data_IF_533532047741
#
_entry.id   IF_533532047741
#
_cell.length_a   1.000
_cell.length_b   1.000
_cell.length_c   1.000
_cell.angle_alpha   90.00
_cell.angle_beta   90.00
_cell.angle_gamma   90.00
#
_symmetry.space_group_name_H-M   'P 1'
#
loop_
_entity.id
_entity.type
_entity.pdbx_description
1 polymer ?
#
# COMPACT_ATOMS: atom_id res chain seq x y z
N UNK A 1 -15.62 -3.41 61.17
CA UNK A 1 -15.37 -2.13 61.62
C UNK A 1 -14.04 -1.56 60.16
N UNK A 2 -14.25 -0.50 59.90
CA UNK A 2 -13.19 0.49 58.87
C UNK A 2 -11.95 0.03 59.46
N UNK A 3 -10.83 -0.34 57.98
CA UNK A 3 -9.36 0.24 58.65
C UNK A 3 -8.71 1.03 59.19
N UNK A 4 -9.54 2.45 58.65
CA UNK A 4 -9.61 3.24 59.69
C UNK A 4 -9.34 3.72 60.52
N UNK A 5 -10.43 2.95 61.21
CA UNK A 5 -11.21 2.95 62.83
C UNK A 5 -10.15 2.10 63.65
N UNK A 6 -9.01 1.48 63.22
CA UNK A 6 -7.91 0.28 63.65
C UNK A 6 -6.74 1.39 63.88
N UNK A 7 -6.69 1.86 62.82
CA UNK A 7 -5.57 3.22 62.49
C UNK A 7 -5.49 4.24 64.13
N UNK A 8 -6.81 5.25 63.77
CA UNK A 8 -7.32 6.11 64.81
C UNK A 8 -7.20 5.60 66.39
N UNK A 9 -7.72 4.40 66.77
CA UNK A 9 -7.68 3.70 68.14
C UNK A 9 -6.61 3.47 68.52
N UNK A 10 -5.51 3.02 67.57
CA UNK A 10 -3.52 2.74 67.61
C UNK A 10 -3.36 4.09 67.85
N UNK A 11 -3.44 5.75 66.79
CA UNK A 11 -3.26 6.51 67.29
C UNK A 11 -3.54 7.13 68.88
N UNK A 12 -4.69 6.98 69.08
CA UNK A 12 -5.50 7.46 70.59
C UNK A 12 -4.35 6.48 71.58
N UNK A 13 -4.11 5.67 71.20
CA UNK A 13 -3.47 4.59 72.42
C UNK A 13 -2.00 5.20 72.65
N UNK A 14 -1.10 5.66 71.61
CA UNK A 14 -0.08 5.95 71.41
C UNK A 14 -0.36 7.50 71.87
N UNK A 15 -1.39 8.25 72.08
CA UNK A 15 -1.41 9.35 72.80
C UNK A 15 -1.21 8.96 74.53
N UNK A 16 -2.12 7.87 74.83
CA UNK A 16 -2.80 7.19 75.99
C UNK A 16 -1.36 6.92 76.89
N UNK A 17 -0.46 6.52 75.63
CA UNK A 17 1.27 6.12 76.00
C UNK A 17 2.07 7.06 76.71
N UNK A 18 1.76 8.58 75.59
CA UNK A 18 2.51 9.82 76.13
C UNK A 18 2.01 10.49 77.45
N UNK A 19 0.57 10.39 77.59
CA UNK A 19 0.04 10.79 79.22
C UNK A 19 0.81 9.66 79.91
N UNK A 20 0.84 8.24 79.98
CA UNK A 20 1.31 7.36 80.92
C UNK A 20 2.72 7.39 81.52
N UNK A 21 4.00 8.43 80.16
CA UNK A 21 4.85 8.40 80.38
C UNK A 21 5.11 9.29 81.28
N UNK A 22 4.11 10.40 81.30
CA UNK A 22 4.13 12.02 82.33
C UNK A 22 3.96 11.21 83.56
N UNK A 23 2.48 10.22 83.89
CA UNK A 23 2.49 9.76 84.77
C UNK A 23 3.80 9.37 85.54
N UNK A 24 4.27 8.41 85.17
CA UNK A 24 5.42 7.83 85.51
C UNK A 24 6.69 8.67 86.31
N UNK A 25 7.12 9.77 85.33
CA UNK A 25 7.55 11.16 85.50
C UNK A 25 7.46 12.06 87.08
N UNK A 26 5.54 12.04 86.72
CA UNK A 26 5.33 12.29 88.16
C UNK A 26 5.65 11.68 89.20
N UNK A 27 5.46 10.40 89.30
CA UNK A 27 5.76 9.18 90.11
C UNK A 27 7.16 9.04 90.77
N UNK A 28 7.66 9.70 89.54
CA UNK A 28 9.14 9.85 89.69
C UNK A 28 9.62 10.64 90.38
N UNK A 29 9.26 12.05 90.39
CA UNK A 29 9.67 13.05 91.24
C UNK A 29 8.77 13.00 92.57
N UNK A 30 7.44 12.60 92.79
CA UNK A 30 7.14 12.23 94.28
C UNK A 30 8.08 11.12 95.38
N UNK A 31 8.36 9.82 94.21
CA UNK A 31 9.54 9.23 94.92
C UNK A 31 10.56 10.08 95.74
N UNK A 32 11.66 10.70 94.78
CA UNK A 32 12.41 11.49 94.72
C UNK A 32 12.06 12.56 96.41
N UNK A 33 10.98 12.97 96.24
CA UNK A 33 10.78 14.14 97.38
C UNK A 33 10.60 13.02 98.55
N UNK A 34 9.98 11.77 98.79
CA UNK A 34 9.93 11.05 99.43
C UNK A 34 10.78 10.41 100.16
N UNK A 35 12.24 9.85 99.13
CA UNK A 35 13.11 9.72 99.32
C UNK A 35 14.08 11.14 99.90
N UNK A 36 14.25 12.24 99.86
CA UNK A 36 14.58 13.30 99.95
C UNK A 36 13.68 13.58 101.70
N UNK A 37 12.66 13.27 101.91
CA UNK A 37 11.78 13.39 103.42
C UNK A 37 12.30 12.44 104.17
N UNK A 38 12.59 11.32 103.86
CA UNK A 38 13.18 9.87 104.65
C UNK A 38 14.87 10.09 104.73
N UNK A 39 15.55 10.62 104.64
CA UNK A 39 16.99 11.19 104.71
C UNK A 39 17.16 11.10 106.07
N UNK A 40 17.69 10.43 107.12
CA UNK A 40 18.50 10.27 108.19
C UNK A 40 18.07 9.36 108.52
N UNK A 41 16.55 8.53 108.55
CA UNK A 41 15.75 7.33 108.76
C UNK A 41 16.32 6.31 108.61
N UNK A 42 15.79 4.88 109.62
CA UNK A 42 16.86 4.00 109.41
C UNK A 42 15.43 3.33 108.20
N UNK A 43 14.69 3.38 107.70
CA UNK A 43 13.77 3.06 106.53
C UNK A 43 14.44 3.61 105.17
N UNK A 44 15.39 4.52 105.19
CA UNK A 44 15.59 5.39 103.67
C UNK A 44 16.01 4.66 102.75
N UNK A 45 17.10 3.65 103.12
CA UNK A 45 17.96 2.78 102.22
C UNK A 45 16.28 2.34 101.73
N UNK A 46 16.13 0.98 102.21
CA UNK A 46 15.02 0.48 101.71
C UNK A 46 13.89 1.14 101.05
N UNK A 47 13.44 1.94 101.25
CA UNK A 47 11.87 2.62 100.73
C UNK A 47 12.56 2.98 99.51
N UNK A 48 13.95 3.89 99.38
CA UNK A 48 14.38 4.18 97.94
C UNK A 48 14.73 3.15 97.48
N UNK A 49 15.45 2.15 97.39
CA UNK A 49 15.59 1.11 96.64
C UNK A 49 14.73 0.42 96.13
N UNK A 50 13.46 -0.08 96.88
CA UNK A 50 11.99 -0.70 96.41
C UNK A 50 11.04 0.52 95.40
N UNK A 51 11.62 1.97 95.46
CA UNK A 51 10.54 2.80 94.56
C UNK A 51 11.51 2.96 93.69
N UNK A 52 12.60 3.10 93.88
CA UNK A 52 13.65 2.88 92.31
C UNK A 52 13.06 2.05 91.31
N UNK A 53 13.05 0.63 92.13
CA UNK A 53 12.57 -0.44 91.48
C UNK A 53 11.56 -0.64 90.79
N UNK A 54 10.45 -0.22 91.08
CA UNK A 54 9.47 -0.04 90.86
C UNK A 54 9.34 0.94 89.92
N UNK A 55 9.93 2.04 90.19
CA UNK A 55 10.24 3.31 89.24
C UNK A 55 10.94 2.36 87.31
N UNK A 56 11.76 1.76 87.66
CA UNK A 56 12.62 1.39 86.66
C UNK A 56 11.58 0.21 85.99
N UNK A 57 10.95 -0.60 86.42
CA UNK A 57 10.11 -1.73 85.80
C UNK A 57 8.99 -1.37 85.56
N UNK A 58 8.40 0.09 85.98
CA UNK A 58 7.24 0.92 85.28
C UNK A 58 7.88 1.48 83.74
N UNK A 59 8.79 2.37 83.81
CA UNK A 59 9.62 2.67 82.96
C UNK A 59 10.05 1.77 81.52
N UNK A 60 10.07 0.61 81.92
CA UNK A 60 10.91 -0.82 81.24
C UNK A 60 9.36 -0.98 80.95
N UNK A 61 8.63 -1.30 80.70
CA UNK A 61 6.82 -1.60 80.70
C UNK A 61 7.03 -0.87 79.82
N UNK A 62 6.65 0.82 80.09
CA UNK A 62 6.30 1.62 79.34
C UNK A 62 7.26 1.85 77.74
N UNK A 63 8.30 1.92 77.70
CA UNK A 63 9.29 1.79 76.40
C UNK A 63 9.10 0.97 75.85
N UNK A 64 9.11 -0.15 76.53
CA UNK A 64 8.67 -1.53 75.43
C UNK A 64 7.27 -2.05 74.85
N UNK A 65 5.79 -1.23 75.55
CA UNK A 65 4.70 -0.39 75.09
C UNK A 65 4.70 0.17 74.53
N UNK A 66 4.94 1.49 74.15
CA UNK A 66 5.23 2.18 73.30
C UNK A 66 6.07 1.70 72.11
N UNK A 67 7.18 1.13 71.96
CA UNK A 67 7.71 0.69 70.96
C UNK A 67 6.74 -0.58 69.79
N UNK A 68 6.09 -0.99 70.91
CA UNK A 68 5.17 -2.33 70.08
C UNK A 68 4.19 -1.45 69.75
N UNK A 69 3.78 -0.12 69.97
CA UNK A 69 2.77 1.03 69.52
C UNK A 69 2.68 1.55 68.13
N UNK A 70 4.30 1.55 68.41
CA UNK A 70 4.42 2.81 66.82
C UNK A 70 5.06 1.76 66.27
N UNK A 71 5.61 0.52 66.17
CA UNK A 71 5.86 -0.35 65.06
C UNK A 71 4.32 -0.79 64.78
N UNK A 72 3.28 -1.09 65.36
CA UNK A 72 1.93 -1.43 64.80
C UNK A 72 1.40 -0.12 64.47
N UNK A 73 1.52 0.64 64.31
CA UNK A 73 1.37 2.01 63.31
C UNK A 73 1.89 1.75 62.06
N UNK A 74 3.11 1.89 62.30
CA UNK A 74 4.42 1.81 61.41
C UNK A 74 3.90 1.09 60.05
N UNK A 75 3.40 -0.20 60.68
CA UNK A 75 2.65 -1.66 60.04
C UNK A 75 1.71 -1.06 58.93
N UNK A 76 0.66 -0.69 59.93
CA UNK A 76 -0.54 -0.15 59.57
C UNK A 76 -1.00 0.76 58.78
N UNK A 77 0.19 1.80 58.79
CA UNK A 77 0.38 2.80 57.19
C UNK A 77 0.91 2.57 56.47
N UNK A 78 1.86 1.54 56.77
CA UNK A 78 2.45 0.78 55.19
C UNK A 78 1.59 -0.47 54.46
N UNK A 79 0.52 -0.91 54.90
CA UNK A 79 -0.56 -1.40 54.63
C UNK A 79 -1.32 -0.82 54.18
N UNK A 80 -1.91 0.25 54.94
CA UNK A 80 -2.63 1.53 54.06
C UNK A 80 -2.17 2.09 52.69
N UNK A 81 -1.16 2.41 52.94
CA UNK A 81 -0.81 3.21 51.55
C UNK A 81 -0.66 2.10 50.73
N UNK A 82 0.46 1.06 50.47
CA UNK A 82 0.28 -0.14 49.92
C UNK A 82 -1.24 -0.54 49.22
N UNK A 83 -2.32 -0.63 49.64
CA UNK A 83 -3.79 -1.10 48.98
C UNK A 83 -4.42 0.60 48.69
N UNK A 84 -3.56 1.62 49.40
CA UNK A 84 -4.17 3.03 48.28
C UNK A 84 -3.70 2.90 47.10
N UNK A 85 -2.64 2.71 47.22
CA UNK A 85 -1.53 2.52 45.66
C UNK A 85 -2.00 1.67 44.92
N UNK A 86 -2.50 0.61 45.09
CA UNK A 86 -2.71 -0.72 44.15
C UNK A 86 -4.60 0.09 43.71
N UNK A 87 -5.54 0.27 44.86
CA UNK A 87 -6.31 1.02 44.32
C UNK A 87 -6.31 2.05 43.29
N UNK A 88 -5.66 2.89 43.47
CA UNK A 88 -5.37 4.27 42.84
C UNK A 88 -4.84 4.12 41.47
N UNK A 89 -3.78 3.43 41.75
CA UNK A 89 -3.06 2.50 40.25
C UNK A 89 -4.39 1.56 39.55
N UNK A 90 -5.23 1.20 39.74
CA UNK A 90 -6.07 0.54 39.28
C UNK A 90 -7.07 1.75 38.52
N UNK A 91 -7.62 2.81 39.20
CA UNK A 91 -8.30 3.37 38.65
C UNK A 91 -7.73 4.13 37.76
N UNK A 92 -6.70 4.50 37.77
CA UNK A 92 -5.49 5.53 37.02
C UNK A 92 -5.93 4.24 35.59
N UNK A 93 -5.46 2.88 35.41
CA UNK A 93 -5.78 2.36 34.49
C UNK A 93 -7.26 2.33 33.77
N UNK A 94 -7.86 2.08 34.79
CA UNK A 94 -9.65 1.82 33.99
C UNK A 94 -9.99 3.37 33.24
N UNK A 95 -9.84 4.00 34.05
CA UNK A 95 -9.66 6.26 33.27
C UNK A 95 -8.99 5.63 31.97
N UNK A 96 -7.82 5.42 31.74
CA UNK A 96 -7.24 5.57 30.59
C UNK A 96 -8.02 4.53 29.44
N UNK A 97 -8.32 3.40 29.93
CA UNK A 97 -9.00 2.52 28.90
C UNK A 97 -10.11 2.70 28.56
N UNK A 98 -11.00 3.44 29.69
CA UNK A 98 -12.09 4.31 28.81
C UNK A 98 -12.04 5.11 27.98
N UNK A 99 -11.00 5.94 27.99
CA UNK A 99 -10.28 7.30 27.64
C UNK A 99 -10.30 6.26 26.03
N UNK A 100 -9.30 5.44 25.67
CA UNK A 100 -9.08 4.80 24.46
C UNK A 100 -9.99 4.03 24.10
N UNK A 101 -10.52 3.44 24.76
CA UNK A 101 -11.78 3.00 23.86
C UNK A 101 -12.87 3.81 22.90
N UNK A 102 -12.95 4.83 23.73
CA UNK A 102 -13.70 5.88 22.86
C UNK A 102 -12.96 6.45 21.88
N UNK A 103 -11.27 6.65 22.17
CA UNK A 103 -10.49 6.77 20.62
C UNK A 103 -10.80 5.51 19.39
N UNK A 104 -10.96 4.71 20.17
CA UNK A 104 -11.01 3.32 19.22
C UNK A 104 -12.55 2.84 18.79
N UNK A 105 -13.30 3.77 18.96
CA UNK A 105 -14.76 3.30 18.74
C UNK A 105 -15.21 3.83 17.10
N UNK A 106 -14.29 5.15 16.74
CA UNK A 106 -13.97 5.57 15.39
C UNK A 106 -13.62 4.38 14.72
N UNK A 107 -13.70 3.87 13.47
CA UNK A 107 -12.87 3.30 12.41
C UNK A 107 -11.46 4.29 12.33
N UNK A 108 -10.09 4.01 11.78
CA UNK A 108 -8.92 4.02 11.53
C UNK A 108 -9.44 4.41 9.79
N UNK A 109 -9.43 5.67 9.84
CA UNK A 109 -9.52 6.01 8.07
C UNK A 109 -8.12 5.91 7.47
N UNK A 110 -8.20 5.00 6.77
CA UNK A 110 -7.25 4.29 5.93
C UNK A 110 -6.67 5.46 4.22
N UNK A 111 -5.65 6.25 4.39
CA UNK A 111 -5.34 7.34 3.51
C UNK A 111 -4.77 6.16 1.72
N UNK A 112 -4.64 6.94 0.80
CA UNK A 112 -4.18 6.37 -0.53
C UNK A 112 -3.04 7.00 -0.76
N UNK A 113 -2.19 7.37 0.30
CA UNK A 113 -1.20 8.51 -0.08
C UNK A 113 -0.01 7.30 0.74
N UNK A 114 1.11 7.23 0.14
CA UNK A 114 2.20 6.40 1.07
C UNK A 114 2.96 6.37 2.26
N UNK A 115 2.98 8.45 2.12
CA UNK A 115 3.50 8.72 3.57
C UNK A 115 2.59 9.20 4.42
N UNK A 116 0.99 9.31 3.93
CA UNK A 116 0.00 9.65 5.10
C UNK A 116 0.00 8.35 6.13
N UNK A 117 0.40 6.91 5.27
CA UNK A 117 0.18 5.21 5.42
C UNK A 117 1.39 5.24 6.64
N UNK A 118 2.47 5.92 5.89
CA UNK A 118 3.23 5.93 6.71
C UNK A 118 3.57 6.39 8.11
N UNK A 119 3.12 7.54 8.07
CA UNK A 119 2.99 8.34 9.44
C UNK A 119 1.60 7.78 10.26
N UNK A 120 0.93 7.17 9.81
CA UNK A 120 -0.24 6.49 10.33
C UNK A 120 0.59 4.77 11.32
N UNK A 121 1.27 4.20 10.06
CA UNK A 121 2.34 2.83 10.80
C UNK A 121 3.08 3.69 11.98
N UNK A 122 3.77 4.43 12.33
CA UNK A 122 3.85 5.46 13.23
C UNK A 122 3.75 5.50 14.67
N UNK A 123 2.21 6.16 14.00
CA UNK A 123 1.25 6.55 15.46
C UNK A 123 0.87 5.33 15.96
N UNK A 124 0.44 4.38 15.12
CA UNK A 124 0.07 2.82 15.67
C UNK A 124 1.41 2.48 16.20
N UNK A 125 2.05 2.03 15.76
CA UNK A 125 3.37 2.06 16.33
C UNK A 125 4.24 2.40 18.16
N UNK A 126 3.70 3.88 18.06
CA UNK A 126 3.41 4.27 19.54
C UNK A 126 2.72 3.70 20.59
N UNK A 127 1.21 3.77 20.10
CA UNK A 127 -0.05 3.31 20.43
C UNK A 127 0.67 1.79 21.23
N UNK A 128 0.84 0.78 20.17
CA UNK A 128 0.90 -0.40 21.23
C UNK A 128 2.06 -0.50 21.47
N UNK A 129 3.10 0.56 21.69
CA UNK A 129 4.05 0.76 23.13
C UNK A 129 3.60 0.94 23.90
N UNK A 130 2.51 2.18 24.05
CA UNK A 130 1.86 2.98 24.99
C UNK A 130 0.84 1.52 25.83
N UNK A 131 0.07 0.73 25.22
CA UNK A 131 -0.76 0.02 25.32
C UNK A 131 -0.10 -1.50 25.77
N UNK A 132 0.70 -1.58 25.28
CA UNK A 132 1.78 -2.91 25.98
C UNK A 132 2.07 -2.44 27.39
N UNK A 133 2.70 -1.24 27.69
CA UNK A 133 3.58 -0.23 28.56
C UNK A 133 2.51 -0.51 29.82
N UNK A 134 0.89 0.29 29.51
CA UNK A 134 0.09 -0.27 30.55
C UNK A 134 -0.68 -1.81 30.96
N UNK A 135 -0.56 -2.32 29.93
CA UNK A 135 -0.32 -4.33 30.26
C UNK A 135 0.60 -4.60 31.34
N UNK A 136 1.70 -4.02 31.07
CA UNK A 136 2.55 -4.23 32.01
C UNK A 136 2.36 -3.84 33.72
N UNK A 137 2.16 -2.89 33.75
CA UNK A 137 1.78 -1.85 34.37
C UNK A 137 -0.05 -2.96 35.30
N UNK A 138 -0.39 -3.06 34.52
CA UNK A 138 -1.83 -4.04 35.12
C UNK A 138 -1.46 -5.51 35.17
N UNK A 139 -0.73 -6.02 35.09
CA UNK A 139 -0.29 -7.13 35.31
C UNK A 139 0.52 -7.23 37.12
N UNK A 140 1.31 -6.24 37.74
CA UNK A 140 1.81 -5.91 38.16
C UNK A 140 1.21 -5.74 39.47
N UNK A 141 -0.35 -4.38 39.03
CA UNK A 141 -1.10 -4.47 39.75
C UNK A 141 -1.75 -5.77 40.18
N UNK A 142 -2.50 -6.23 39.22
CA UNK A 142 -2.48 -8.07 39.31
C UNK A 142 -2.55 -8.45 40.67
N UNK A 143 -0.68 -9.01 40.34
CA UNK A 143 -0.23 -9.79 41.02
C UNK A 143 -0.41 -9.22 42.54
N UNK A 144 -0.21 -7.98 42.72
CA UNK A 144 -0.25 -7.12 44.25
C UNK A 144 -1.20 -7.37 44.46
N UNK A 145 -2.18 -7.41 44.01
CA UNK A 145 -3.96 -7.53 43.96
C UNK A 145 -4.09 -8.67 44.65
N UNK A 146 -3.56 -9.80 44.06
CA UNK A 146 -3.44 -11.23 44.18
C UNK A 146 -3.19 -11.23 45.76
N UNK A 147 -2.02 -10.72 46.22
CA UNK A 147 -1.02 -10.78 47.48
C UNK A 147 -2.60 -10.51 48.68
N UNK A 148 -2.79 -8.92 47.94
CA UNK A 148 -3.53 -8.29 49.05
C UNK A 148 -4.88 -8.96 49.18
N UNK A 149 -5.50 -9.78 48.30
CA UNK A 149 -6.64 -10.86 48.34
C UNK A 149 -6.40 -12.39 49.25
N UNK A 150 -4.81 -12.82 48.60
CA UNK A 150 -4.77 -13.63 49.82
C UNK A 150 -4.37 -13.59 51.19
N UNK A 151 -3.93 -12.67 51.72
CA UNK A 151 -3.78 -11.73 52.88
C UNK A 151 -5.49 -11.41 53.72
N UNK A 152 -6.28 -11.24 53.05
CA UNK A 152 -7.69 -10.87 53.57
C UNK A 152 -9.00 -11.65 52.37
N UNK A 153 -8.82 -13.15 52.30
CA UNK A 153 -9.90 -13.38 51.61
C UNK A 153 -11.16 -13.24 51.60
N UNK A 154 -11.82 -12.63 53.10
CA UNK A 154 -13.28 -12.20 53.18
C UNK A 154 -13.13 -10.94 52.54
N UNK A 155 -12.29 -10.23 51.78
CA UNK A 155 -12.53 -8.68 51.94
C UNK A 155 -13.38 -8.56 50.54
N UNK A 156 -14.51 -8.18 50.60
CA UNK A 156 -15.28 -7.67 49.14
C UNK A 156 -14.42 -6.33 48.38
N UNK A 157 -13.94 -5.44 48.86
CA UNK A 157 -13.09 -4.75 48.34
C UNK A 157 -12.41 -5.22 47.59
N UNK A 158 -11.51 -6.61 48.24
CA UNK A 158 -10.31 -6.95 47.69
C UNK A 158 -10.80 -8.21 46.16
N UNK A 159 -11.92 -8.96 46.56
CA UNK A 159 -12.70 -9.02 45.34
C UNK A 159 -12.89 -8.21 44.14
N UNK A 160 -13.43 -7.08 44.36
CA UNK A 160 -14.10 -6.27 43.82
C UNK A 160 -12.91 -5.43 42.47
N UNK A 161 -11.57 -5.28 43.36
CA UNK A 161 -10.60 -5.20 42.91
C UNK A 161 -9.93 -6.01 41.83
N UNK A 162 -10.08 -7.36 42.43
CA UNK A 162 -9.51 -8.60 40.98
C UNK A 162 -10.88 -8.47 39.91
N UNK A 163 -12.14 -8.56 40.33
CA UNK A 163 -12.65 -8.15 39.01
C UNK A 163 -12.28 -6.95 38.04
N UNK A 164 -12.22 -5.84 38.61
CA UNK A 164 -12.00 -4.55 37.97
C UNK A 164 -10.29 -5.08 36.90
N UNK A 165 -9.37 -5.34 37.41
CA UNK A 165 -7.81 -6.47 36.71
C UNK A 165 -8.32 -7.14 35.49
N UNK A 166 -9.44 -8.47 36.12
CA UNK A 166 -9.79 -8.93 35.11
C UNK A 166 -11.00 -8.05 34.04
N UNK A 167 -11.56 -7.32 34.35
CA UNK A 167 -12.44 -6.85 32.77
C UNK A 167 -10.94 -5.85 32.52
N UNK A 168 -10.53 -5.12 33.45
CA UNK A 168 -9.28 -4.50 32.42
C UNK A 168 -8.43 -5.25 31.27
N UNK A 169 -8.39 -6.46 31.91
CA UNK A 169 -7.39 -7.29 30.94
C UNK A 169 -8.28 -7.80 29.66
N UNK A 170 -9.56 -7.76 30.01
CA UNK A 170 -10.38 -8.26 28.61
C UNK A 170 -10.41 -6.78 27.32
N UNK A 171 -10.35 -5.65 28.22
CA UNK A 171 -10.49 -4.34 27.54
C UNK A 171 -9.12 -4.36 26.86
N UNK A 172 -8.03 -4.65 27.21
CA UNK A 172 -6.47 -4.88 26.64
C UNK A 172 -6.48 -5.68 25.71
N UNK A 173 -7.06 -6.73 26.05
CA UNK A 173 -7.11 -8.00 24.71
C UNK A 173 -7.62 -7.27 23.48
N UNK A 174 -8.71 -7.12 23.69
CA UNK A 174 -9.65 -6.04 23.19
C UNK A 174 -8.81 -4.76 21.94
N UNK A 175 -8.42 -4.23 22.72
CA UNK A 175 -7.22 -3.33 22.60
C UNK A 175 -6.07 -3.55 21.24
N UNK A 176 -5.52 -4.89 21.94
CA UNK A 176 -4.62 -5.04 21.06
C UNK A 176 -4.76 -5.64 19.82
N UNK A 177 -5.94 -6.60 20.29
CA UNK A 177 -6.55 -7.11 18.75
C UNK A 177 -7.53 -5.93 17.70
N UNK A 178 -7.55 -4.41 18.12
CA UNK A 178 -7.78 -4.00 17.32
C UNK A 178 -6.92 -2.85 16.22
N UNK A 179 -5.60 -2.93 17.55
CA UNK A 179 -4.68 -1.93 17.09
C UNK A 179 -3.47 -3.23 15.98
N UNK A 180 -3.45 -4.47 16.73
CA UNK A 180 -2.77 -5.15 15.53
C UNK A 180 -3.92 -5.00 14.18
N UNK A 181 -5.27 -5.62 14.35
CA UNK A 181 -5.40 -5.35 12.58
C UNK A 181 -5.69 -4.24 11.88
N UNK A 182 -5.27 -3.36 12.69
CA UNK A 182 -5.04 -1.40 12.26
C UNK A 182 -3.66 -1.66 11.46
N UNK A 183 -2.76 -2.06 12.70
CA UNK A 183 -1.21 -2.03 11.57
C UNK A 183 -1.08 -3.32 10.63
N UNK A 184 -1.74 -4.12 10.27
CA UNK A 184 -2.10 -5.24 9.44
C UNK A 184 -2.24 -4.31 7.94
N UNK A 185 -3.84 -3.71 8.36
CA UNK A 185 -4.49 -3.03 7.09
C UNK A 185 -2.99 -2.24 6.72
N UNK A 186 -3.06 -1.14 7.33
CA UNK A 186 -1.82 -0.18 7.16
C UNK A 186 -0.45 -1.01 6.09
N UNK A 187 -0.16 -1.85 6.78
CA UNK A 187 1.14 -2.63 6.21
C UNK A 187 0.34 -2.72 4.68
N UNK A 188 -0.67 -3.72 4.86
CA UNK A 188 -0.79 -4.23 3.48
C UNK A 188 -1.27 -3.53 2.40
N UNK A 189 -2.38 -2.57 2.94
CA UNK A 189 -2.38 -1.28 1.86
C UNK A 189 -1.20 -0.62 1.82
N UNK A 190 -0.28 -0.04 2.30
CA UNK A 190 1.38 0.42 2.21
C UNK A 190 1.83 -0.31 0.75
N UNK A 191 1.69 -1.78 1.06
CA UNK A 191 2.60 -2.69 0.19
C UNK A 191 1.76 -2.72 -1.34
N UNK A 192 0.55 -2.83 -1.17
CA UNK A 192 -0.52 -2.51 -2.29
C UNK A 192 -0.27 -1.67 -3.19
N UNK A 193 -0.16 -0.52 -2.26
CA UNK A 193 0.22 1.20 -2.93
C UNK A 193 1.41 1.01 -3.64
N UNK A 194 2.23 0.65 -3.15
CA UNK A 194 3.60 0.23 -3.79
C UNK A 194 3.94 -0.29 -5.06
N UNK A 195 3.05 -1.58 -4.80
CA UNK A 195 3.15 -2.57 -5.81
C UNK A 195 2.61 -2.37 -6.78
N UNK A 196 1.45 -0.96 -6.77
CA UNK A 196 0.60 -0.55 -7.67
C UNK A 196 1.24 0.43 -8.68
N UNK A 197 2.38 1.23 -7.74
CA UNK A 197 3.03 2.17 -8.53
C UNK A 197 3.91 1.56 -9.39
N UNK A 198 4.80 0.59 -8.66
CA UNK A 198 5.69 0.08 -9.41
C UNK A 198 5.13 -0.29 -10.76
N UNK A 199 4.30 -0.89 -10.82
CA UNK A 199 3.08 -1.39 -12.25
C UNK A 199 2.97 -0.53 -13.15
N UNK A 200 2.36 0.96 -12.22
CA UNK A 200 2.28 1.79 -13.18
C UNK A 200 3.54 2.22 -14.22
N UNK A 201 4.47 2.38 -13.19
CA UNK A 201 5.98 2.62 -13.94
C UNK A 201 6.47 1.59 -15.07
N UNK A 202 6.58 0.49 -14.62
CA UNK A 202 6.42 -0.58 -15.73
C UNK A 202 5.76 -0.45 -16.87
N UNK A 203 4.62 -0.37 -16.91
CA UNK A 203 3.86 0.00 -17.77
C UNK A 203 4.03 0.68 -18.41
N UNK A 204 4.03 2.03 -17.91
CA UNK A 204 4.38 3.42 -19.26
C UNK A 204 5.90 3.78 -19.33
N UNK A 205 6.31 2.82 -18.59
CA UNK A 205 7.99 2.57 -19.56
C UNK A 205 7.86 1.13 -20.77
N UNK A 206 7.30 0.53 -20.70
CA UNK A 206 6.92 -0.34 -21.87
C UNK A 206 6.11 0.59 -23.11
N UNK A 207 5.39 0.90 -22.71
CA UNK A 207 4.17 1.55 -23.32
C UNK A 207 5.15 2.55 -24.19
N UNK A 208 5.91 3.57 -23.64
CA UNK A 208 7.22 4.55 -24.17
C UNK A 208 8.10 3.49 -25.17
N UNK A 209 8.50 2.62 -24.68
CA UNK A 209 9.22 1.79 -25.11
C UNK A 209 8.68 1.17 -27.13
N UNK A 210 7.49 0.62 -26.87
CA UNK A 210 6.36 0.56 -27.70
C UNK A 210 6.37 1.58 -28.55
N UNK A 211 6.13 2.87 -28.19
CA UNK A 211 5.63 3.89 -29.17
C UNK A 211 7.15 4.27 -29.93
N UNK A 212 8.30 4.26 -29.28
CA UNK A 212 9.52 4.62 -30.08
C UNK A 212 9.81 3.59 -30.35
N UNK A 213 9.96 2.12 -30.35
CA UNK A 213 9.79 0.85 -31.56
C UNK A 213 8.38 1.35 -32.80
N UNK A 214 7.54 1.85 -32.40
CA UNK A 214 6.42 1.98 -33.69
C UNK A 214 6.80 3.05 -34.49
N UNK A 215 7.33 3.92 -33.66
CA UNK A 215 7.96 5.24 -34.18
C UNK A 215 8.65 4.76 -35.56
N UNK A 216 9.79 3.86 -35.10
CA UNK A 216 11.02 3.51 -36.45
C UNK A 216 10.40 2.41 -37.16
N UNK A 217 9.36 1.98 -37.27
CA UNK A 217 8.96 0.78 -37.69
C UNK A 217 8.55 1.30 -38.91
N UNK A 218 9.10 1.17 -40.50
CA UNK A 218 8.83 0.91 -41.39
C UNK A 218 6.59 0.59 -42.02
N UNK A 219 5.67 0.80 -41.95
CA UNK A 219 4.55 0.28 -42.93
C UNK A 219 4.81 -1.02 -43.71
N UNK A 220 6.00 -1.43 -44.57
CA UNK A 220 6.30 -2.48 -44.86
C UNK A 220 6.60 -3.25 -44.13
N UNK A 221 7.13 -3.13 -43.23
CA UNK A 221 7.80 -4.47 -42.14
C UNK A 221 6.32 -4.80 -41.13
N UNK A 222 5.36 -5.44 -41.99
CA UNK A 222 4.50 -6.17 -41.58
C UNK A 222 4.78 -7.11 -40.19
N UNK A 223 5.48 -7.50 -39.84
CA UNK A 223 6.34 -8.71 -39.27
C UNK A 223 6.35 -7.51 -37.87
N UNK A 224 7.39 -6.81 -38.12
CA UNK A 224 7.41 -5.86 -36.78
C UNK A 224 6.21 -5.22 -36.56
N UNK A 225 5.49 -4.97 -37.07
CA UNK A 225 3.98 -4.42 -36.88
C UNK A 225 3.55 -5.20 -35.66
N UNK A 226 3.50 -6.48 -36.32
CA UNK A 226 2.87 -7.54 -35.70
C UNK A 226 3.29 -7.82 -34.38
N UNK A 227 4.64 -7.95 -34.68
CA UNK A 227 5.21 -7.86 -32.65
C UNK A 227 4.59 -7.31 -31.55
N UNK A 228 4.76 -6.33 -32.67
CA UNK A 228 4.73 -4.61 -31.53
C UNK A 228 2.90 -5.13 -31.08
N UNK A 229 2.44 -5.21 -32.00
CA UNK A 229 1.17 -5.44 -31.56
C UNK A 229 0.77 -6.42 -30.32
N UNK A 230 1.35 -7.90 -31.08
CA UNK A 230 1.24 -8.55 -29.66
C UNK A 230 1.74 -8.48 -28.72
N UNK A 231 3.12 -7.50 -28.36
CA UNK A 231 3.25 -7.00 -27.59
C UNK A 231 2.37 -6.48 -26.69
N UNK A 232 1.77 -5.79 -26.98
CA UNK A 232 1.19 -4.78 -26.53
C UNK A 232 -0.81 -5.93 -26.26
N UNK A 233 -0.83 -6.81 -26.63
CA UNK A 233 -1.93 -7.71 -26.52
C UNK A 233 -1.78 -8.35 -24.94
N UNK A 234 -0.41 -8.51 -25.30
CA UNK A 234 0.79 -9.65 -24.30
C UNK A 234 0.25 -8.06 -22.44
N UNK A 235 0.66 -7.37 -22.76
CA UNK A 235 1.23 -5.94 -22.04
C UNK A 235 -0.51 -5.55 -21.65
N UNK A 236 -1.68 -5.75 -22.30
CA UNK A 236 -2.98 -5.47 -21.85
C UNK A 236 -3.59 -6.71 -20.72
N UNK A 237 -3.54 -8.23 -21.68
CA UNK A 237 -4.00 -9.02 -20.73
C UNK A 237 -2.75 -9.66 -19.68
N UNK A 238 -1.78 -9.61 -19.48
CA UNK A 238 -1.27 -9.56 -17.98
C UNK A 238 -0.55 -8.60 -17.28
N UNK A 239 -0.35 -7.88 -17.18
CA UNK A 239 -0.03 -6.75 -16.68
C UNK A 239 -0.80 -6.00 -16.01
N UNK A 240 -1.53 -5.08 -16.92
CA UNK A 240 -2.32 -4.27 -16.82
C UNK A 240 -3.60 -4.93 -16.49
N UNK A 241 -3.99 -6.13 -16.16
CA UNK A 241 -4.92 -6.68 -16.10
C UNK A 241 -4.80 -7.32 -14.41
N UNK A 242 -3.48 -7.56 -13.78
CA UNK A 242 -2.76 -7.60 -12.86
C UNK A 242 -3.36 -6.24 -11.70
N UNK A 243 -2.60 -5.06 -12.44
CA UNK A 243 -2.53 -3.96 -11.74
C UNK A 243 -4.45 -3.73 -11.74
N UNK A 244 -5.16 -3.93 -12.65
CA UNK A 244 -6.49 -3.59 -11.85
C UNK A 244 -6.97 -4.26 -11.34
N UNK A 245 -6.68 -5.79 -11.41
CA UNK A 245 -7.29 -6.45 -10.03
C UNK A 245 -6.40 -5.98 -9.04
N UNK A 246 -5.27 -5.67 -8.65
CA UNK A 246 -4.64 -5.02 -7.76
C UNK A 246 -5.61 -3.48 -7.17
N UNK A 247 -5.88 -2.80 -7.87
CA UNK A 247 -6.81 -1.76 -7.96
C UNK A 247 -8.18 -1.43 -7.20
N UNK A 248 -8.80 -3.26 -7.75
CA UNK A 248 -10.31 -3.50 -7.27
C UNK A 248 -9.78 -4.04 -5.26
N UNK A 249 -8.62 -4.69 -5.49
CA UNK A 249 -8.63 -5.15 -4.53
C UNK A 249 -8.01 -4.08 -3.23
N UNK A 250 -7.45 -3.05 -3.31
CA UNK A 250 -7.14 -1.50 -2.94
C UNK A 250 -8.62 -1.33 -2.72
N UNK A 251 -9.73 -1.06 -3.30
CA UNK A 251 -11.01 0.25 -3.33
C UNK A 251 -11.55 -0.57 -2.15
N UNK A 252 -11.35 -2.11 -2.49
CA UNK A 252 -12.19 -3.25 -1.42
C UNK A 252 -12.13 -3.19 0.13
N UNK A 253 -10.90 -2.69 0.30
CA UNK A 253 -9.96 -3.00 1.32
C UNK A 253 -11.21 -1.75 2.57
N UNK A 254 -11.09 -1.94 4.04
CA UNK A 254 -12.33 -1.31 4.98
C UNK A 254 -11.45 -0.02 5.29
N UNK A 255 -12.83 1.18 5.26
CA UNK A 255 -11.74 2.21 5.99
C UNK A 255 -10.87 3.16 5.45
N UNK A 256 -10.99 2.93 4.08
CA UNK A 256 -10.06 3.63 3.32
C UNK A 256 -11.22 5.17 2.89
N UNK A 257 -10.30 6.20 3.28
CA UNK A 257 -10.54 7.87 3.11
C UNK A 257 -10.10 8.27 1.74
N UNK A 258 -10.92 8.29 0.84
CA UNK A 258 -10.53 9.17 -0.54
C UNK A 258 -10.58 10.58 0.05
N UNK A 259 -9.70 11.33 0.56
CA UNK A 259 -9.17 12.91 1.31
C UNK A 259 -10.21 13.35 0.91
N UNK A 260 -11.41 14.44 1.14
CA UNK A 260 -11.77 15.85 0.62
C UNK A 260 -11.24 17.31 0.62
N UNK A 261 -9.82 16.56 0.70
CA UNK A 261 -8.47 17.88 0.87
C UNK A 261 -7.94 18.37 -0.16
N UNK A 262 -8.45 18.26 -1.55
CA UNK A 262 -7.71 18.83 -2.61
C UNK A 262 -8.68 19.76 -3.48
N UNK A 263 -9.49 20.18 -3.09
CA UNK A 263 -10.17 21.18 -3.40
C UNK A 263 -9.42 22.10 -4.45
N UNK A 264 -8.20 22.30 -4.22
CA UNK A 264 -7.71 23.83 -4.68
C UNK A 264 -6.85 23.67 -5.05
N UNK A 265 -6.15 22.44 -6.00
CA UNK A 265 -4.92 22.78 -6.90
C UNK A 265 -4.88 21.67 -8.44
N UNK A 266 -5.66 22.36 -9.10
CA UNK A 266 -5.61 21.50 -10.51
C UNK A 266 -6.49 20.03 -11.18
N UNK A 267 -7.59 20.39 -12.05
CA UNK A 267 -8.38 19.54 -12.63
C UNK A 267 -9.25 17.96 -11.84
N UNK A 268 -10.07 18.19 -11.32
CA UNK A 268 -11.17 17.34 -11.37
C UNK A 268 -11.49 15.67 -11.03
N UNK A 269 -12.02 15.65 -9.95
CA UNK A 269 -12.98 14.55 -9.13
C UNK A 269 -12.36 13.54 -8.66
N UNK A 270 -12.20 13.12 -7.26
CA UNK A 270 -12.52 12.51 -6.36
C UNK A 270 -10.60 11.77 -6.27
N UNK A 271 -10.12 11.25 -5.17
CA UNK A 271 -9.60 10.29 -4.98
C UNK A 271 -9.96 8.44 -5.01
N UNK A 272 -11.34 8.53 -5.03
CA UNK A 272 -11.67 6.92 -5.54
C UNK A 272 -12.22 6.84 -6.87
N UNK A 273 -12.09 8.41 -7.64
CA UNK A 273 -12.46 8.05 -8.77
C UNK A 273 -10.94 8.47 -9.59
N UNK A 274 -9.81 8.53 -9.16
CA UNK A 274 -8.44 9.18 -9.99
C UNK A 274 -7.80 7.42 -10.12
N UNK A 275 -8.10 6.29 -9.03
CA UNK A 275 -7.26 5.26 -9.08
C UNK A 275 -8.33 4.38 -10.52
N UNK A 276 -9.54 4.43 -10.61
CA UNK A 276 -10.36 3.83 -11.42
C UNK A 276 -10.77 4.10 -12.64
N UNK A 277 -10.82 5.92 -12.63
CA UNK A 277 -10.73 6.66 -14.03
C UNK A 277 -9.28 6.18 -14.56
N UNK A 278 -8.10 6.44 -13.96
CA UNK A 278 -6.58 6.21 -14.20
C UNK A 278 -6.50 4.65 -14.93
N UNK A 279 -7.20 3.61 -14.20
CA UNK A 279 -6.82 2.45 -15.05
C UNK A 279 -8.18 2.34 -16.25
N UNK A 280 -8.94 3.08 -16.34
CA UNK A 280 -9.83 3.19 -17.72
C UNK A 280 -9.33 4.21 -18.57
N UNK A 281 -8.40 5.07 -18.15
CA UNK A 281 -7.79 5.62 -19.50
C UNK A 281 -6.68 4.99 -19.71
N UNK A 282 -5.87 4.48 -18.75
CA UNK A 282 -4.74 3.19 -19.75
C UNK A 282 -5.32 2.38 -20.47
N UNK A 283 -6.45 1.70 -19.94
CA UNK A 283 -7.22 0.42 -20.59
C UNK A 283 -7.60 1.14 -22.31
N UNK A 284 -8.58 2.22 -22.14
CA UNK A 284 -8.33 3.06 -23.37
C UNK A 284 -7.61 3.47 -24.10
N UNK A 285 -6.33 3.77 -23.85
CA UNK A 285 -5.04 4.12 -24.71
C UNK A 285 -4.82 2.79 -25.21
N UNK A 286 -4.43 1.69 -24.51
CA UNK A 286 -3.94 0.56 -24.67
C UNK A 286 -5.19 0.01 -25.87
N UNK A 287 -6.42 -0.19 -25.62
CA UNK A 287 -7.11 -0.45 -26.31
C UNK A 287 -7.22 0.20 -28.15
N UNK A 288 -7.12 1.73 -27.74
CA UNK A 288 -6.72 2.54 -29.10
C UNK A 288 -5.85 2.32 -30.13
N UNK A 289 -4.40 2.29 -28.98
CA UNK A 289 -3.17 2.02 -29.59
C UNK A 289 -3.41 0.55 -30.67
N UNK A 290 -4.17 -0.88 -29.61
CA UNK A 290 -3.99 -2.27 -30.28
C UNK A 290 -5.00 -2.03 -31.36
N UNK A 291 -6.21 -0.84 -31.80
CA UNK A 291 -6.93 -0.87 -33.02
C UNK A 291 -6.17 -0.22 -33.89
N UNK A 292 -5.35 1.19 -34.06
CA UNK A 292 -4.51 1.46 -34.70
C UNK A 292 -3.37 0.68 -35.40
N UNK A 293 -2.46 -0.39 -34.86
CA UNK A 293 -2.00 -1.42 -35.25
C UNK A 293 -2.70 -2.59 -35.70
N UNK A 294 -3.85 -2.72 -35.35
CA UNK A 294 -4.57 -3.62 -36.70
C UNK A 294 -4.73 -3.25 -37.52
N UNK A 295 -5.08 -1.65 -37.49
CA UNK A 295 -5.35 -0.88 -39.01
C UNK A 295 -4.27 -1.05 -40.03
N UNK A 296 -3.02 -0.69 -39.49
CA UNK A 296 -1.12 -0.46 -40.07
C UNK A 296 -1.26 -1.65 -40.47
N UNK A 297 -1.13 -3.11 -39.98
CA UNK A 297 -0.90 -4.37 -40.36
C UNK A 297 -1.79 -4.49 -41.44
N UNK A 298 -2.89 -4.23 -41.57
CA UNK A 298 -4.03 -4.53 -42.82
C UNK A 298 -3.29 -3.92 -43.84
N UNK A 299 -3.27 -2.75 -43.43
CA UNK A 299 -2.41 -1.52 -44.47
C UNK A 299 -0.74 -2.23 -44.94
N UNK A 300 -0.03 -2.65 -44.26
CA UNK A 300 0.94 -2.97 -44.50
C UNK A 300 0.58 -5.12 -45.85
N UNK A 301 -0.12 -5.19 -45.66
CA UNK A 301 -0.51 -6.25 -46.08
C UNK A 301 -1.08 -6.26 -47.64
N UNK A 302 -2.22 -5.06 -47.62
CA UNK A 302 -2.79 -5.17 -48.69
C UNK A 302 -1.67 -4.10 -49.46
N UNK A 303 -0.74 -3.56 -49.13
CA UNK A 303 0.87 -2.92 -49.83
C UNK A 303 1.41 -4.28 -50.25
N UNK A 304 2.23 -4.91 -49.53
CA UNK A 304 2.45 -6.34 -49.75
C UNK A 304 1.98 -7.03 -51.04
N UNK A 305 0.57 -7.60 -51.14
CA UNK A 305 -0.33 -7.76 -51.87
C UNK A 305 -0.09 -6.95 -53.98
N UNK A 306 -0.37 -5.69 -53.40
CA UNK A 306 -0.68 -4.86 -54.31
C UNK A 306 0.74 -4.43 -55.25
N UNK A 307 1.87 -4.78 -54.40
CA UNK A 307 3.24 -4.34 -54.71
C UNK A 307 3.62 -5.85 -55.58
N UNK A 308 3.47 -6.98 -55.16
CA UNK A 308 3.39 -8.17 -56.08
C UNK A 308 2.75 -8.29 -57.00
N UNK A 309 1.21 -8.18 -57.57
CA UNK A 309 0.53 -8.18 -58.32
C UNK A 309 0.94 -6.89 -59.12
N UNK A 310 1.65 -5.65 -59.28
CA UNK A 310 2.03 -4.53 -59.73
C UNK A 310 3.55 -5.47 -60.38
N UNK A 311 4.40 -5.75 -59.61
CA UNK A 311 6.00 -6.13 -59.94
C UNK A 311 5.60 -7.27 -60.91
N UNK A 312 4.38 -8.28 -60.90
CA UNK A 312 3.67 -9.54 -62.08
C UNK A 312 3.24 -9.29 -63.07
N UNK A 313 2.46 -7.93 -62.95
CA UNK A 313 2.18 -7.13 -63.94
C UNK A 313 2.68 -6.55 -64.85
N UNK A 314 3.60 -5.76 -64.18
CA UNK A 314 4.78 -5.07 -65.25
C UNK A 314 5.93 -5.72 -65.71
N UNK A 315 6.20 -6.73 -65.13
CA UNK A 315 7.43 -8.46 -65.79
C UNK A 315 6.05 -8.95 -67.25
N UNK A 316 4.89 -9.18 -66.93
CA UNK A 316 4.14 -9.47 -68.22
C UNK A 316 4.04 -8.43 -68.93
N UNK A 317 4.07 -7.36 -68.85
CA UNK A 317 3.56 -6.30 -70.03
C UNK A 317 4.77 -5.93 -70.46
N UNK A 318 6.47 -6.03 -69.70
CA UNK A 318 7.65 -5.60 -70.26
C UNK A 318 7.74 -6.94 -71.56
N UNK A 319 7.25 -7.70 -71.15
CA UNK A 319 7.29 -9.29 -72.05
C UNK A 319 6.21 -8.80 -73.54
N UNK A 320 5.21 -8.64 -73.23
CA UNK A 320 3.95 -8.46 -74.28
C UNK A 320 4.92 -7.21 -75.01
N UNK A 321 4.88 -6.16 -74.63
CA UNK A 321 5.66 -5.10 -74.93
C UNK A 321 7.01 -5.62 -76.24
N UNK A 322 7.89 -6.31 -75.43
CA UNK A 322 8.61 -6.78 -76.13
C UNK A 322 8.69 -7.80 -76.93
N UNK A 323 8.03 -8.84 -77.02
CA UNK A 323 7.16 -9.73 -78.07
C UNK A 323 6.55 -8.46 -79.67
N UNK A 324 5.52 -7.70 -78.89
CA UNK A 324 5.49 -6.54 -79.73
C UNK A 324 5.97 -6.03 -80.59
N UNK A 325 7.01 -5.32 -79.99
CA UNK A 325 7.88 -4.87 -80.89
C UNK A 325 9.34 -5.56 -81.83
N UNK A 326 9.63 -7.07 -81.23
CA UNK A 326 9.75 -7.96 -82.12
C UNK A 326 8.72 -8.69 -83.17
N UNK A 327 7.53 -9.07 -83.25
CA UNK A 327 6.69 -9.17 -84.15
C UNK A 327 6.64 -8.08 -85.44
N UNK A 328 6.39 -6.58 -84.42
CA UNK A 328 7.25 -5.52 -85.37
C UNK A 328 7.70 -5.41 -86.33
N UNK A 329 8.90 -6.08 -85.83
CA UNK A 329 10.46 -6.20 -86.34
C UNK A 329 10.86 -6.98 -87.63
N UNK A 330 10.32 -8.13 -86.75
CA UNK A 330 10.80 -9.42 -87.80
C UNK A 330 9.47 -9.66 -89.08
N UNK A 331 8.97 -8.59 -89.53
CA UNK A 331 8.05 -8.99 -91.08
C UNK A 331 9.46 -8.55 -91.88
N UNK A 332 10.25 -9.51 -91.73
CA UNK A 332 11.16 -9.71 -92.99
C UNK A 332 10.52 -10.03 -94.23
N UNK A 333 10.31 -8.80 -95.27
CA UNK A 333 10.70 -9.36 -96.87
C UNK A 333 11.81 -9.27 -96.75
N UNK A 334 12.61 -10.60 -97.04
CA UNK A 334 13.89 -10.89 -97.43
C UNK A 334 13.82 -9.72 -98.82
N UNK A 335 14.73 -8.73 -98.52
CA UNK A 335 15.81 -8.06 -99.09
C UNK A 335 16.96 -8.16 -99.10
N UNK A 336 18.24 -9.02 -99.95
CA UNK A 336 19.42 -8.90 -99.94
C UNK A 336 19.88 -7.77 -99.84
N UNK A 337 20.47 -7.40 -98.85
CA UNK A 337 22.02 -6.79 -98.84
C UNK A 337 22.44 -5.01 -98.45
N UNK A 338 23.17 -5.19 -97.21
CA UNK A 338 23.84 -3.95 -96.83
C UNK A 338 23.18 -2.95 -96.46
N UNK A 339 22.66 -1.81 -95.36
CA UNK A 339 23.64 -1.00 -94.66
C UNK A 339 23.33 -0.78 -93.29
N UNK A 340 24.13 -1.28 -92.33
CA UNK A 340 24.15 -1.01 -91.09
C UNK A 340 24.74 0.56 -91.08
N UNK A 341 23.46 1.28 -89.74
CA UNK A 341 23.46 2.50 -89.68
C UNK A 341 22.39 3.46 -90.49
N UNK A 342 21.42 3.51 -90.17
CA UNK A 342 20.99 4.03 -89.73
C UNK A 342 19.43 3.89 -89.05
N UNK A 343 19.08 4.79 -87.27
CA UNK A 343 18.38 4.60 -86.67
C UNK A 343 17.15 4.70 -86.81
N UNK A 344 15.76 4.90 -86.81
CA UNK A 344 14.83 5.32 -86.58
C UNK A 344 13.53 5.23 -88.09
N UNK A 345 13.20 4.19 -88.50
CA UNK A 345 11.45 4.29 -88.50
C UNK A 345 11.14 2.92 -89.14
N UNK A 346 9.92 2.49 -89.08
CA UNK A 346 8.97 1.29 -88.57
C UNK A 346 9.39 0.73 -89.76
N UNK A 347 9.19 -0.42 -89.40
CA UNK A 347 9.29 -1.93 -90.57
C UNK A 347 7.50 -2.17 -91.24
N UNK A 348 7.04 -0.98 -91.01
CA UNK A 348 5.62 -1.44 -91.58
C UNK A 348 5.75 -0.06 -93.16
N UNK A 349 6.81 0.53 -93.33
CA UNK A 349 6.90 1.45 -94.17
C UNK A 349 7.28 0.80 -95.60
N UNK A 350 7.55 -0.40 -96.09
CA UNK A 350 7.72 -0.81 -97.07
C UNK A 350 6.07 -2.10 -97.50
N UNK A 351 5.14 -0.92 -97.92
CA UNK A 351 3.98 -1.55 -98.88
C UNK A 351 4.46 -2.50 -99.91
N UNK A 352 4.29 -3.60 -100.07
CA UNK A 352 4.57 -4.40 -100.89
C UNK A 352 3.88 -4.18 -101.87
N UNK A 353 4.08 -4.19 -103.05
CA UNK A 353 3.21 -3.90 -104.57
C UNK A 353 2.14 -5.41 -104.77
N UNK A 354 2.51 -6.52 -104.30
CA UNK A 354 2.14 -7.86 -104.25
C UNK A 354 0.78 -7.84 -103.16
N UNK A 355 -0.50 -8.15 -104.38
CA UNK A 355 -1.47 -8.30 -103.17
C UNK A 355 -1.17 -9.50 -102.25
N UNK A 356 -0.52 -10.20 -102.30
CA UNK A 356 -1.03 -11.42 -101.20
C UNK A 356 -0.18 -10.56 -100.10
N UNK A 357 1.05 -10.10 -99.97
CA UNK A 357 1.81 -9.54 -99.56
C UNK A 357 1.37 -8.57 -98.27
N UNK A 358 0.35 -7.67 -99.59
CA UNK A 358 -0.48 -6.34 -98.65
C UNK A 358 -1.25 -7.49 -97.40
N UNK A 359 -2.28 -8.53 -98.30
CA UNK A 359 -3.02 -9.45 -97.31
C UNK A 359 -2.38 -9.74 -95.85
N UNK A 360 -1.48 -10.61 -96.28
CA UNK A 360 -0.51 -10.75 -94.97
C UNK A 360 -0.01 -9.61 -94.25
N UNK A 361 0.48 -8.47 -94.62
CA UNK A 361 0.91 -7.10 -93.80
C UNK A 361 -0.12 -6.95 -93.23
N UNK A 362 -1.82 -6.61 -94.16
CA UNK A 362 -2.89 -6.48 -93.03
C UNK A 362 -3.28 -7.38 -92.20
N UNK A 363 -3.26 -8.78 -92.15
CA UNK A 363 -3.42 -9.93 -90.72
C UNK A 363 -2.53 -9.40 -89.81
N UNK A 364 -0.73 -9.12 -90.05
CA UNK A 364 -0.18 -8.93 -89.23
C UNK A 364 -0.42 -7.68 -88.33
N UNK A 365 -0.72 -6.78 -88.88
CA UNK A 365 -0.94 -5.13 -88.67
C UNK A 365 -2.40 -5.56 -87.56
N UNK A 366 -3.71 -6.13 -87.90
CA UNK A 366 -4.85 -6.51 -86.99
C UNK A 366 -4.43 -7.31 -86.04
N UNK A 367 -3.47 -8.21 -86.42
CA UNK A 367 -3.32 -8.99 -85.09
C UNK A 367 -2.33 -8.38 -83.74
N UNK A 368 -1.26 -7.50 -84.56
CA UNK A 368 -0.72 -6.57 -83.68
C UNK A 368 -1.70 -5.60 -82.96
N UNK A 369 -2.39 -4.94 -83.59
CA UNK A 369 -3.84 -4.23 -83.31
C UNK A 369 -4.79 -4.87 -82.00
N UNK A 370 -4.91 -5.99 -81.70
CA UNK A 370 -5.23 -6.59 -80.99
C UNK A 370 -4.92 -7.13 -79.81
N UNK A 371 -3.04 -7.30 -80.29
CA UNK A 371 -2.23 -7.35 -79.39
C UNK A 371 -1.70 -6.27 -78.08
N UNK A 372 -1.94 -5.04 -79.14
CA UNK A 372 -1.73 -3.90 -78.26
C UNK A 372 -3.00 -3.44 -77.30
N UNK A 373 -4.25 -3.79 -78.04
CA UNK A 373 -5.14 -3.32 -77.36
C UNK A 373 -5.75 -4.39 -75.71
N UNK A 374 -5.27 -5.58 -75.98
CA UNK A 374 -4.79 -6.29 -74.41
C UNK A 374 -3.80 -5.74 -73.60
N UNK A 375 -2.97 -5.08 -74.14
CA UNK A 375 -1.71 -4.60 -72.89
C UNK A 375 -2.24 -3.55 -72.69
N UNK A 376 -3.14 -2.75 -73.45
CA UNK A 376 -3.36 -1.60 -73.17
C UNK A 376 -4.66 -1.38 -71.87
N UNK A 377 -5.81 -2.53 -71.73
CA UNK A 377 -6.41 -2.60 -70.71
C UNK A 377 -5.27 -3.36 -69.39
N UNK A 378 -4.12 -4.06 -69.57
CA UNK A 378 -3.29 -4.53 -68.64
C UNK A 378 -2.54 -2.93 -68.27
N UNK A 379 -2.27 -2.23 -68.93
CA UNK A 379 -1.81 -0.94 -68.36
C UNK A 379 -2.83 0.51 -67.57
N UNK A 380 -4.12 0.16 -67.76
CA UNK A 380 -5.05 0.30 -67.11
C UNK A 380 -5.16 -0.13 -65.54
N UNK A 381 -5.47 -1.74 -65.89
CA UNK A 381 -5.14 -2.37 -64.40
C UNK A 381 -3.80 -2.08 -63.40
N UNK A 382 -2.52 -1.75 -64.17
CA UNK A 382 -1.15 -1.19 -63.59
C UNK A 382 -1.64 -0.15 -63.08
N UNK A 383 -2.33 1.06 -63.91
CA UNK A 383 -2.58 2.66 -63.02
C UNK A 383 -3.11 2.11 -61.93
N UNK A 384 -4.47 1.45 -61.97
CA UNK A 384 -5.69 1.01 -60.83
C UNK A 384 -4.51 1.25 -59.49
N UNK A 385 -3.52 0.04 -59.69
CA UNK A 385 -3.02 -0.72 -58.46
C UNK A 385 -1.98 0.29 -58.01
N UNK A 386 -1.23 0.92 -58.95
CA UNK A 386 -0.73 2.46 -58.54
C UNK A 386 -1.06 2.75 -57.98
N UNK A 387 -2.48 3.21 -58.33
CA UNK A 387 -3.48 4.55 -57.43
C UNK A 387 -3.41 4.16 -56.17
N UNK A 388 -3.48 3.16 -55.91
CA UNK A 388 -3.87 2.22 -54.82
C UNK A 388 -3.03 2.27 -53.65
N UNK A 389 -1.83 1.88 -54.09
CA UNK A 389 -0.43 2.30 -53.52
C UNK A 389 -0.15 3.26 -52.94
N UNK A 390 -0.41 4.41 -53.88
CA UNK A 390 -0.24 5.85 -53.71
C UNK A 390 -1.22 6.59 -52.14
N UNK A 391 -2.41 6.04 -52.25
CA UNK A 391 -3.60 5.93 -51.54
C UNK A 391 -3.14 5.61 -49.78
N UNK A 392 -2.56 4.14 -49.93
CA UNK A 392 -2.24 3.57 -48.37
C UNK A 392 -1.28 4.81 -47.95
N UNK A 393 -0.04 4.62 -49.16
CA UNK A 393 1.29 4.78 -48.43
C UNK A 393 0.59 6.63 -47.98
N UNK A 394 -0.22 7.51 -48.30
CA UNK A 394 -0.75 8.41 -48.04
C UNK A 394 -1.37 8.36 -46.17
N UNK A 395 -2.17 7.33 -46.10
CA UNK A 395 -2.89 7.06 -45.39
C UNK A 395 -2.18 6.55 -43.99
N UNK A 396 -0.65 6.25 -44.21
CA UNK A 396 0.37 5.40 -43.09
C UNK A 396 1.10 6.74 -42.55
N UNK A 397 1.21 7.66 -43.58
CA UNK A 397 1.72 9.01 -42.97
C UNK A 397 1.74 9.99 -42.16
N UNK A 398 0.21 9.54 -41.80
CA UNK A 398 -0.62 10.57 -40.84
C UNK A 398 -1.07 9.22 -39.61
#
# INVERSE_FOLDING_TARGET
>A
MGKNCRLSKLENLQHASFEQTSKIETVTRSAMDLSNALSGTDAHERISHENQRHIDELARRQIRAQKRIEENIDSWRSKLAKTEGIRKGMRNIMSWLDEENKRHSDPVLLSLYVDKLNELRHQNELQQREISSHQKVLTELQADAQKLAAANPDSIASRQLLSECSDAQEKFATLLTISKANANNIAELSTALTDFNDMEASINEKLLLLDEKLSNTSLADVNALFDISNELKQLAQSEFKEMENKCRWILAMPNIVGDNCLEKKVFFFLPHFFLNYFVSCIDNAIKKFISRLEELVSYGRDTEKLCKASTELKCKLMVDLKNLETKAQCNHFTFNKVSLAFRQNLILETCSLNPVDLANQRITCQQLQTEYQLCRSEFETLSDIVSKLVEIETIARF
#
